data_IF_617011888227
#
_entry.id   IF_617011888227
#
_cell.length_a   1.000
_cell.length_b   1.000
_cell.length_c   1.000
_cell.angle_alpha   90.00
_cell.angle_beta   90.00
_cell.angle_gamma   90.00
#
_symmetry.space_group_name_H-M   'P 1'
#
loop_
_entity.id
_entity.type
_entity.pdbx_description
1 polymer ?
#
# COMPACT_ATOMS: atom_id res chain seq x y z
N UNK A 1 -10.62 -11.84 18.92
CA UNK A 1 -8.84 -11.66 18.12
C UNK A 1 -9.42 -9.74 17.41
N UNK A 2 -9.27 -9.56 18.42
CA UNK A 2 -10.17 -7.69 17.88
C UNK A 2 -9.59 -7.24 17.60
N UNK A 3 -9.06 -6.98 15.89
CA UNK A 3 -8.16 -6.20 15.17
C UNK A 3 -7.98 -4.15 15.73
N UNK A 4 -7.63 -4.28 17.02
CA UNK A 4 -6.91 -3.20 17.45
C UNK A 4 -6.18 -2.60 16.94
N UNK A 5 -6.78 -1.27 15.95
CA UNK A 5 -5.71 -0.61 15.45
C UNK A 5 -6.30 1.02 15.89
N UNK A 6 -5.37 0.50 17.33
CA UNK A 6 -5.30 1.96 17.56
C UNK A 6 -4.42 3.55 16.96
N UNK A 7 -5.53 4.21 16.50
CA UNK A 7 -5.70 5.46 15.45
C UNK A 7 -4.22 6.25 15.61
N UNK A 8 -4.36 7.28 14.82
CA UNK A 8 -3.45 8.56 14.59
C UNK A 8 -2.30 8.55 13.85
N UNK A 9 -3.12 8.83 12.44
CA UNK A 9 -2.29 9.98 11.36
C UNK A 9 -2.47 9.71 10.10
N UNK A 10 -3.73 9.79 9.64
CA UNK A 10 -3.99 10.41 8.00
C UNK A 10 -2.43 9.90 7.50
N UNK A 11 -2.56 8.87 6.60
CA UNK A 11 -0.98 8.71 5.86
C UNK A 11 -1.59 8.52 4.39
N UNK A 12 -1.60 10.21 3.55
CA UNK A 12 -2.09 10.24 1.93
C UNK A 12 -3.65 9.71 1.86
N UNK A 13 -4.24 10.01 3.05
CA UNK A 13 -5.96 9.95 2.96
C UNK A 13 -6.88 9.95 1.69
N UNK A 14 -5.92 9.59 0.34
CA UNK A 14 -7.06 9.55 -0.89
C UNK A 14 -7.02 8.32 -1.24
N UNK A 15 -7.60 7.21 -0.98
CA UNK A 15 -8.25 5.98 -2.02
C UNK A 15 -8.41 6.09 -3.35
N UNK A 16 -9.14 7.75 -3.49
CA UNK A 16 -9.38 7.85 -5.21
C UNK A 16 -7.72 8.31 -5.98
N UNK A 17 -6.68 8.58 -5.45
CA UNK A 17 -5.08 8.65 -6.12
C UNK A 17 -4.77 7.35 -6.11
N UNK A 18 -4.78 6.67 -5.22
CA UNK A 18 -4.23 4.72 -5.82
C UNK A 18 -5.32 4.24 -6.87
N UNK A 19 -6.50 4.78 -6.78
CA UNK A 19 -7.55 4.22 -8.27
C UNK A 19 -6.78 4.81 -9.60
N UNK A 20 -6.29 5.93 -9.23
CA UNK A 20 -6.00 6.78 -10.50
C UNK A 20 -4.88 6.18 -11.30
N UNK A 21 -4.03 5.70 -10.49
CA UNK A 21 -2.72 5.17 -10.53
C UNK A 21 -2.76 3.54 -10.84
N UNK A 22 -3.94 3.02 -10.65
CA UNK A 22 -3.82 1.62 -11.11
C UNK A 22 -3.36 1.11 -12.47
N UNK A 23 -2.45 0.15 -12.51
CA UNK A 23 -1.89 -0.35 -14.08
C UNK A 23 -0.39 0.55 -13.53
N UNK A 24 0.09 1.43 -12.54
CA UNK A 24 1.63 2.03 -12.24
C UNK A 24 1.98 1.27 -11.14
N UNK A 25 3.43 1.10 -11.29
CA UNK A 25 4.38 0.70 -10.33
C UNK A 25 4.19 1.51 -9.10
N UNK A 26 4.11 1.01 -8.12
CA UNK A 26 4.20 2.17 -6.90
C UNK A 26 5.65 1.65 -5.95
N UNK A 27 6.39 2.35 -5.13
CA UNK A 27 6.95 1.47 -4.39
C UNK A 27 6.27 2.11 -2.93
N UNK A 28 6.05 1.15 -2.26
CA UNK A 28 5.45 1.57 -0.81
C UNK A 28 5.76 0.87 0.29
N UNK A 29 6.27 1.91 1.34
CA UNK A 29 6.28 1.43 2.92
C UNK A 29 5.38 1.44 3.58
N UNK A 30 5.78 -0.11 4.19
CA UNK A 30 3.97 -0.27 5.31
C UNK A 30 4.99 -0.73 6.59
N UNK A 31 4.40 -0.97 7.49
CA UNK A 31 4.45 -1.83 9.04
C UNK A 31 4.08 -2.89 8.81
N UNK A 32 4.71 -4.24 8.89
CA UNK A 32 4.52 -5.33 8.90
C UNK A 32 3.88 -6.11 10.32
N UNK A 33 3.48 -7.04 10.91
CA UNK A 33 2.71 -7.29 11.68
C UNK A 33 3.89 -7.46 12.85
N UNK A 34 5.21 -7.59 12.56
CA UNK A 34 5.98 -7.44 13.62
C UNK A 34 6.65 -6.09 14.05
N UNK A 35 5.35 -4.84 13.63
CA UNK A 35 6.01 -3.30 13.94
C UNK A 35 7.61 -3.10 12.91
N UNK A 36 7.71 -3.93 11.86
CA UNK A 36 8.87 -3.91 10.97
C UNK A 36 8.67 -2.99 10.15
N UNK A 37 9.22 -1.52 9.40
CA UNK A 37 9.03 -1.03 8.24
C UNK A 37 9.52 -1.73 7.25
N UNK A 38 8.74 -2.36 6.34
CA UNK A 38 8.99 -2.88 5.01
C UNK A 38 8.90 -2.22 3.66
N UNK A 39 9.64 -2.61 3.06
CA UNK A 39 9.75 -1.52 1.30
C UNK A 39 9.11 -2.54 0.84
N UNK A 40 7.58 -2.21 -0.55
CA UNK A 40 7.98 -3.41 -1.15
C UNK A 40 7.32 -2.01 -2.54
N UNK A 41 7.75 -3.32 -4.12
CA UNK A 41 7.83 -2.22 -4.87
C UNK A 41 7.02 -3.31 -5.88
N UNK A 42 5.78 -2.96 -5.99
CA UNK A 42 4.40 -3.45 -7.13
C UNK A 42 3.82 -2.72 -8.12
N UNK A 43 3.91 -3.60 -9.05
CA UNK A 43 1.98 -2.91 -9.76
C UNK A 43 0.80 -2.92 -9.08
N UNK A 44 0.29 -1.73 -8.86
CA UNK A 44 -1.22 -1.67 -8.39
C UNK A 44 -2.44 -2.07 -9.30
N UNK A 45 -2.46 -3.11 -9.07
CA UNK A 45 -3.53 -3.81 -9.96
C UNK A 45 -4.76 -3.41 -9.27
N UNK A 46 -4.83 -3.08 -8.16
CA UNK A 46 -6.40 -2.74 -7.96
C UNK A 46 -6.26 -2.19 -6.34
N UNK A 47 -7.17 -1.06 -6.34
CA UNK A 47 -6.99 -0.17 -4.81
C UNK A 47 -8.77 0.12 -4.69
N UNK A 48 -9.00 0.14 -3.53
CA UNK A 48 -10.60 0.04 -2.85
C UNK A 48 -10.23 1.36 -1.83
N UNK A 49 -11.40 1.77 -1.15
CA UNK A 49 -11.77 2.23 0.24
C UNK A 49 -11.00 1.74 1.10
N UNK A 50 -10.33 1.08 1.44
CA UNK A 50 -9.94 0.05 2.80
C UNK A 50 -8.21 -0.33 2.18
N UNK A 51 -7.96 -0.56 1.30
CA UNK A 51 -6.89 -1.23 1.15
C UNK A 51 -6.29 -0.82 -0.38
N UNK A 52 -5.14 -1.48 -0.62
CA UNK A 52 -4.65 -1.72 -2.32
C UNK A 52 -3.89 -2.66 -1.87
N UNK A 53 -3.87 -2.94 -3.84
CA UNK A 53 -3.53 -4.71 -4.04
C UNK A 53 -2.32 -4.79 -5.16
N UNK A 54 -0.93 -4.80 -4.40
CA UNK A 54 0.29 -4.70 -5.49
C UNK A 54 0.52 -6.27 -5.62
N UNK A 55 0.64 -5.98 -7.23
CA UNK A 55 1.56 -7.62 -8.12
C UNK A 55 2.76 -6.85 -7.52
N UNK A 56 3.58 -8.37 -6.94
CA UNK A 56 4.99 -8.08 -7.06
C UNK A 56 5.78 -8.62 -8.00
N UNK A 57 7.18 -8.29 -8.39
CA UNK A 57 7.93 -9.14 -9.57
C UNK A 57 8.43 -10.66 -9.27
N UNK A 58 7.64 -11.45 -7.96
CA UNK A 58 7.91 -12.43 -7.22
C UNK A 58 5.83 -12.82 -8.30
N UNK A 59 5.31 -12.31 -8.87
CA UNK A 59 4.00 -12.88 -8.83
C UNK A 59 3.22 -13.27 -8.06
N UNK A 60 3.61 -12.88 -6.65
CA UNK A 60 2.79 -12.73 -5.78
C UNK A 60 1.90 -11.26 -5.49
N UNK A 61 0.93 -12.00 -5.04
CA UNK A 61 -0.24 -10.30 -4.75
C UNK A 61 -0.23 -10.02 -3.33
N UNK A 62 0.36 -8.86 -2.96
CA UNK A 62 0.13 -7.95 -1.14
C UNK A 62 -0.55 -7.05 -1.38
N UNK A 63 -1.54 -7.49 -0.47
CA UNK A 63 -2.61 -6.74 0.14
C UNK A 63 -2.21 -5.68 1.22
N UNK A 64 -2.16 -4.78 1.24
CA UNK A 64 -1.64 -3.81 1.81
C UNK A 64 -2.82 -2.73 2.66
N UNK A 65 -3.49 -2.49 3.68
CA UNK A 65 -4.49 -1.59 4.32
C UNK A 65 -4.00 -0.45 4.43
N UNK A 66 -4.48 0.81 4.00
CA UNK A 66 -4.04 1.98 4.05
C UNK A 66 -3.46 2.00 5.73
N UNK A 67 -4.28 1.45 6.55
CA UNK A 67 -3.64 1.87 8.14
C UNK A 67 -2.15 1.08 8.35
N UNK A 68 -2.00 -0.02 7.31
CA UNK A 68 -0.69 -0.18 7.46
C UNK A 68 1.00 0.52 6.32
N UNK A 69 -0.10 1.19 5.58
CA UNK A 69 1.35 2.39 4.66
C UNK A 69 1.79 3.33 5.44
N UNK A 70 2.96 3.73 5.56
CA UNK A 70 3.67 4.55 6.01
C UNK A 70 4.11 5.40 5.18
N UNK A 71 4.20 5.28 3.66
CA UNK A 71 4.72 6.32 2.84
C UNK A 71 4.18 5.18 1.48
N UNK A 72 3.75 6.13 0.34
CA UNK A 72 3.45 5.35 -0.92
C UNK A 72 3.98 6.30 -2.04
N UNK A 73 4.66 6.01 -2.61
CA UNK A 73 5.29 6.96 -3.96
C UNK A 73 5.38 6.22 -5.34
N UNK A 74 4.91 6.65 -6.58
CA UNK A 74 4.73 5.78 -7.40
C UNK A 74 6.27 6.08 -8.35
N UNK A 75 6.49 4.87 -8.61
CA UNK A 75 7.80 4.75 -9.62
C UNK A 75 7.25 4.98 -11.02
N UNK A 76 8.45 6.19 -11.86
CA UNK A 76 8.22 6.58 -12.84
C UNK A 76 9.16 5.50 -13.69
N UNK A 77 9.29 4.97 -14.43
CA UNK A 77 10.17 4.66 -15.38
C UNK A 77 11.20 5.60 -16.45
N UNK A 78 11.89 6.29 -16.38
CA UNK A 78 12.56 7.39 -17.18
C UNK A 78 12.72 7.26 -18.70
#
# INVERSE_FOLDING_TARGET
LELSSPGIKRPLTMPQQYRKNVGRTLRVRYQDDEDEEEIVVGDLTNADDEMIELELPSAERLRLPYTAITQARIELPW
#
